data_IF_736290746606
#
_entry.id   IF_736290746606
#
_cell.length_a   1.000
_cell.length_b   1.000
_cell.length_c   1.000
_cell.angle_alpha   90.00
_cell.angle_beta   90.00
_cell.angle_gamma   90.00
#
_symmetry.space_group_name_H-M   'P 1'
#
loop_
_entity.id
_entity.type
_entity.pdbx_description
1 polymer ?
#
# COMPACT_ATOMS: atom_id res chain seq x y z
N UNK A 1 -33.77 66.90 -8.19
CA UNK A 1 -33.02 66.22 -6.85
C UNK A 1 -33.14 64.82 -7.95
N UNK A 2 -32.75 64.35 -8.34
CA UNK A 2 -32.67 63.29 -9.73
C UNK A 2 -32.78 61.83 -9.46
N UNK A 3 -33.51 61.05 -9.52
CA UNK A 3 -33.35 59.97 -10.56
C UNK A 3 -32.24 59.17 -9.42
N UNK A 4 -33.10 58.02 -8.79
CA UNK A 4 -32.22 56.64 -8.50
C UNK A 4 -33.06 55.71 -8.74
N UNK A 5 -33.61 55.38 -9.65
CA UNK A 5 -34.89 54.20 -10.16
C UNK A 5 -33.54 52.99 -10.53
N UNK A 6 -33.97 52.18 -9.16
CA UNK A 6 -33.39 50.95 -8.52
C UNK A 6 -33.52 49.96 -10.48
N UNK A 7 -32.33 49.67 -10.89
CA UNK A 7 -32.20 48.57 -11.86
C UNK A 7 -32.32 47.21 -11.15
N UNK A 8 -33.27 46.71 -11.06
CA UNK A 8 -33.81 45.43 -10.57
C UNK A 8 -34.20 44.29 -11.66
N UNK A 9 -33.48 44.15 -12.66
CA UNK A 9 -33.56 43.00 -13.38
C UNK A 9 -33.36 41.37 -12.53
N UNK A 10 -34.90 41.74 -12.38
CA UNK A 10 -35.27 40.09 -12.02
C UNK A 10 -35.34 39.27 -13.37
N UNK A 11 -33.92 38.31 -13.16
CA UNK A 11 -33.90 37.71 -14.06
C UNK A 11 -34.67 36.72 -14.09
N UNK A 12 -35.83 36.66 -14.67
CA UNK A 12 -37.26 35.69 -14.63
C UNK A 12 -36.55 34.55 -15.31
N UNK A 13 -36.49 33.62 -14.27
CA UNK A 13 -36.24 31.94 -15.06
C UNK A 13 -36.95 31.92 -15.93
N UNK A 14 -36.59 31.10 -16.81
CA UNK A 14 -37.71 30.82 -17.83
C UNK A 14 -37.82 29.11 -16.95
N UNK A 15 -39.49 29.28 -17.13
CA UNK A 15 -40.34 27.83 -16.68
C UNK A 15 -39.84 26.59 -17.03
N UNK A 16 -38.83 26.44 -18.30
CA UNK A 16 -37.96 25.05 -18.62
C UNK A 16 -36.74 24.97 -18.01
N UNK A 17 -36.23 26.13 -17.60
CA UNK A 17 -34.89 26.21 -16.72
C UNK A 17 -35.40 25.83 -15.44
N UNK A 18 -36.95 26.14 -14.73
CA UNK A 18 -37.61 25.58 -13.40
C UNK A 18 -37.13 23.97 -13.57
N UNK A 19 -37.85 23.69 -14.52
CA UNK A 19 -38.20 22.13 -14.66
C UNK A 19 -36.89 21.41 -14.97
N UNK A 20 -35.71 21.76 -15.68
CA UNK A 20 -34.62 21.34 -15.55
C UNK A 20 -33.83 21.39 -14.20
N UNK A 21 -34.03 22.31 -13.78
CA UNK A 21 -33.23 22.50 -12.14
C UNK A 21 -34.13 22.09 -11.32
N UNK A 22 -34.89 21.87 -11.18
CA UNK A 22 -36.08 20.70 -10.41
C UNK A 22 -35.71 19.17 -10.61
N UNK A 23 -35.30 18.90 -11.94
CA UNK A 23 -34.95 17.43 -12.43
C UNK A 23 -33.52 17.31 -11.59
N UNK A 24 -32.77 18.08 -11.81
CA UNK A 24 -31.25 18.34 -11.31
C UNK A 24 -31.37 17.84 -9.74
N UNK A 25 -32.30 18.98 -9.16
CA UNK A 25 -32.07 18.86 -7.60
C UNK A 25 -32.72 17.41 -7.45
N UNK A 26 -33.39 16.54 -7.49
CA UNK A 26 -33.96 15.65 -7.27
C UNK A 26 -32.96 14.09 -8.01
N UNK A 27 -32.49 14.52 -8.81
CA UNK A 27 -31.28 13.55 -9.25
C UNK A 27 -29.66 13.53 -8.19
N UNK A 28 -29.48 14.76 -7.99
CA UNK A 28 -28.66 14.76 -7.12
C UNK A 28 -29.22 14.49 -5.78
N UNK A 29 -30.36 14.29 -5.21
CA UNK A 29 -30.78 13.77 -3.98
C UNK A 29 -30.49 12.54 -4.07
N UNK A 30 -31.27 11.87 -5.15
CA UNK A 30 -30.90 10.56 -5.32
C UNK A 30 -29.34 9.85 -5.26
N UNK A 31 -28.44 10.34 -6.03
CA UNK A 31 -26.70 10.22 -5.71
C UNK A 31 -26.35 10.45 -4.76
N UNK A 32 -26.58 11.53 -3.87
CA UNK A 32 -26.44 11.52 -2.80
C UNK A 32 -26.77 10.59 -1.81
N UNK A 33 -28.06 10.04 -1.75
CA UNK A 33 -28.80 8.99 -1.18
C UNK A 33 -28.58 7.16 -1.21
N UNK A 34 -28.22 7.65 -2.27
CA UNK A 34 -27.47 5.91 -2.79
C UNK A 34 -26.07 5.72 -2.36
N UNK A 35 -25.35 7.33 -2.35
CA UNK A 35 -23.75 6.99 -2.01
C UNK A 35 -23.73 7.04 -0.48
N UNK A 36 -24.60 7.71 0.48
CA UNK A 36 -24.81 7.82 1.81
C UNK A 36 -25.49 6.65 2.20
N UNK A 37 -26.11 5.82 1.96
CA UNK A 37 -26.41 4.14 1.68
C UNK A 37 -25.10 2.69 2.33
N UNK A 38 -24.28 3.36 1.17
CA UNK A 38 -23.25 2.73 0.56
C UNK A 38 -22.14 2.89 2.17
N UNK A 39 -21.97 4.16 2.20
CA UNK A 39 -21.33 4.54 3.29
C UNK A 39 -21.48 4.02 4.69
N UNK A 40 -22.63 4.23 5.39
CA UNK A 40 -23.36 3.46 6.18
C UNK A 40 -22.90 1.88 6.11
N UNK A 41 -23.19 1.24 5.13
CA UNK A 41 -23.01 -0.30 5.38
C UNK A 41 -21.36 -0.48 5.18
N UNK A 42 -20.53 0.33 4.73
CA UNK A 42 -19.29 0.23 4.78
C UNK A 42 -17.74 0.75 5.75
N UNK A 43 -18.74 1.95 6.28
CA UNK A 43 -18.06 2.70 7.68
C UNK A 43 -17.66 2.22 8.33
N UNK A 44 -18.55 1.04 9.07
CA UNK A 44 -18.11 0.23 10.03
C UNK A 44 -17.76 -0.71 10.37
N UNK A 45 -17.40 -1.89 11.74
CA UNK A 45 -16.92 -3.06 10.98
C UNK A 45 -17.61 -4.02 10.26
N UNK A 46 -17.09 -4.32 9.30
CA UNK A 46 -17.60 -4.96 8.12
C UNK A 46 -17.86 -6.35 8.20
N UNK A 47 -19.38 -6.68 8.88
CA UNK A 47 -20.05 -8.20 8.74
C UNK A 47 -19.97 -9.01 7.24
N UNK A 48 -18.80 -9.20 6.63
CA UNK A 48 -18.77 -10.37 6.22
C UNK A 48 -19.48 -11.21 5.55
N UNK A 49 -20.18 -11.80 7.02
CA UNK A 49 -20.72 -12.86 6.84
C UNK A 49 -22.24 -12.43 6.32
N UNK A 50 -22.98 -11.27 6.05
CA UNK A 50 -24.25 -11.36 5.34
C UNK A 50 -23.66 -11.97 3.91
N UNK A 51 -24.86 -12.73 3.20
CA UNK A 51 -24.96 -13.14 2.53
C UNK A 51 -24.32 -14.57 2.15
N UNK A 52 -23.15 -14.72 2.98
CA UNK A 52 -22.55 -16.19 2.81
C UNK A 52 -23.21 -17.30 2.26
N UNK A 53 -24.46 -17.76 2.84
CA UNK A 53 -25.13 -18.89 3.31
C UNK A 53 -25.86 -19.08 1.82
N UNK A 54 -26.17 -17.95 1.24
CA UNK A 54 -26.91 -17.81 -0.08
C UNK A 54 -25.74 -18.01 -1.13
N UNK A 55 -24.49 -17.35 -0.87
CA UNK A 55 -23.59 -17.99 -2.21
C UNK A 55 -22.78 -19.33 -1.98
N UNK A 56 -23.34 -19.59 -0.82
CA UNK A 56 -22.19 -21.22 -0.55
C UNK A 56 -23.25 -22.12 -1.27
N UNK A 57 -25.16 -21.99 -0.88
CA UNK A 57 -25.57 -22.79 -1.42
C UNK A 57 -25.46 -22.57 -2.74
N UNK A 58 -25.21 -21.00 -3.77
CA UNK A 58 -25.57 -21.56 -5.07
C UNK A 58 -24.03 -21.86 -5.91
N UNK A 59 -23.27 -21.79 -5.00
CA UNK A 59 -22.13 -22.62 -5.44
C UNK A 59 -21.85 -24.36 -5.25
N UNK A 60 -22.63 -24.91 -4.11
CA UNK A 60 -22.64 -25.83 -3.58
C UNK A 60 -23.97 -26.83 -4.80
N UNK A 61 -25.06 -25.73 -5.59
CA UNK A 61 -25.19 -26.39 -6.88
C UNK A 61 -23.98 -27.03 -7.83
N UNK A 62 -23.23 -26.19 -7.57
CA UNK A 62 -22.33 -26.31 -8.92
C UNK A 62 -20.80 -26.70 -8.44
N UNK A 63 -20.62 -27.13 -7.79
CA UNK A 63 -19.38 -27.86 -6.93
C UNK A 63 -20.00 -29.26 -5.43
N UNK A 64 -19.35 -30.00 -5.34
CA UNK A 64 -20.27 -30.65 -4.12
C UNK A 64 -18.83 -31.06 -3.41
N UNK A 65 -17.21 -30.59 -3.34
CA UNK A 65 -16.63 -30.39 -2.86
C UNK A 65 -15.99 -28.90 -2.31
N UNK A 66 -15.44 -28.84 -0.93
CA UNK A 66 -15.26 -27.55 -0.33
C UNK A 66 -14.24 -27.17 -0.98
N UNK A 67 -13.12 -27.55 -1.86
CA UNK A 67 -12.00 -26.83 -2.51
C UNK A 67 -12.51 -26.35 -3.87
N UNK A 68 -13.48 -27.01 -4.56
CA UNK A 68 -13.64 -26.70 -5.58
C UNK A 68 -14.65 -25.05 -5.34
N UNK A 69 -15.70 -25.34 -4.12
CA UNK A 69 -16.55 -23.63 -3.94
C UNK A 69 -15.13 -22.69 -3.64
N UNK A 70 -14.26 -22.97 -2.92
CA UNK A 70 -12.74 -22.01 -2.74
C UNK A 70 -12.36 -21.36 -4.19
N UNK A 71 -12.07 -22.28 -4.97
CA UNK A 71 -11.40 -22.06 -6.46
C UNK A 71 -12.21 -21.15 -6.91
N UNK A 72 -13.83 -21.66 -6.98
CA UNK A 72 -14.62 -21.18 -8.05
C UNK A 72 -14.68 -19.21 -7.22
N UNK A 73 -14.71 -19.23 -5.74
CA UNK A 73 -14.87 -18.01 -5.19
C UNK A 73 -13.57 -17.12 -5.29
N UNK A 74 -12.53 -17.72 -5.82
CA UNK A 74 -11.21 -17.39 -6.15
C UNK A 74 -11.42 -16.20 -7.42
N UNK A 75 -11.98 -17.41 -8.30
CA UNK A 75 -11.96 -17.32 -9.50
C UNK A 75 -12.95 -15.57 -9.93
N UNK A 76 -14.21 -15.53 -8.85
CA UNK A 76 -15.10 -15.00 -9.04
C UNK A 76 -14.23 -13.35 -8.87
N UNK A 77 -13.41 -13.67 -7.67
CA UNK A 77 -12.71 -12.65 -7.32
C UNK A 77 -11.57 -11.82 -8.06
N UNK A 78 -11.38 -12.62 -8.91
CA UNK A 78 -10.18 -11.95 -10.00
C UNK A 78 -10.84 -11.20 -11.17
N UNK A 79 -12.18 -11.31 -11.31
CA UNK A 79 -12.92 -10.76 -12.32
C UNK A 79 -13.52 -9.63 -11.24
N UNK A 80 -14.19 -9.59 -9.99
CA UNK A 80 -14.88 -8.54 -9.34
C UNK A 80 -14.05 -7.95 -9.17
N UNK A 81 -12.52 -7.84 -8.66
CA UNK A 81 -11.70 -6.51 -7.99
C UNK A 81 -11.35 -5.66 -9.06
N UNK A 82 -11.01 -6.16 -10.15
CA UNK A 82 -11.09 -5.37 -11.65
C UNK A 82 -12.08 -4.55 -11.65
N UNK A 83 -13.12 -4.88 -12.02
CA UNK A 83 -14.79 -4.13 -11.72
C UNK A 83 -14.91 -3.01 -10.76
N UNK A 84 -14.79 -3.49 -10.19
CA UNK A 84 -14.60 -2.25 -8.38
C UNK A 84 -13.92 -1.59 -9.05
N UNK A 85 -12.55 -1.53 -9.30
CA UNK A 85 -11.36 -0.59 -9.42
C UNK A 85 -11.94 0.34 -10.98
N UNK A 86 -12.43 -0.57 -11.79
CA UNK A 86 -13.00 0.19 -12.85
C UNK A 86 -14.38 1.01 -12.50
N UNK A 87 -15.52 0.67 -11.42
CA UNK A 87 -16.51 1.42 -11.18
C UNK A 87 -16.32 2.48 -10.25
N UNK A 88 -15.06 2.77 -9.49
CA UNK A 88 -14.82 3.69 -8.92
C UNK A 88 -14.33 5.00 -9.75
N UNK A 89 -13.43 4.79 -10.56
CA UNK A 89 -12.07 5.33 -11.50
C UNK A 89 -13.81 5.77 -12.50
N UNK A 90 -15.18 5.61 -12.83
CA UNK A 90 -15.74 5.50 -13.47
C UNK A 90 -16.47 6.89 -12.49
N UNK A 91 -16.85 6.86 -11.58
CA UNK A 91 -17.51 7.69 -10.70
C UNK A 91 -16.66 9.19 -10.16
N UNK A 92 -15.01 8.57 -9.78
CA UNK A 92 -14.03 9.49 -9.79
C UNK A 92 -14.10 10.60 -11.24
N UNK A 93 -14.20 10.11 -12.36
CA UNK A 93 -13.65 10.82 -13.81
C UNK A 93 -15.12 11.02 -13.74
N UNK A 94 -16.60 11.29 -13.76
CA UNK A 94 -17.72 11.43 -13.84
C UNK A 94 -17.81 13.07 -12.97
N UNK A 95 -17.71 12.48 -11.71
CA UNK A 95 -17.55 13.69 -10.55
C UNK A 95 -16.59 14.79 -10.78
N UNK A 96 -16.07 14.48 -11.59
CA UNK A 96 -14.48 15.41 -11.87
C UNK A 96 -14.52 17.20 -11.72
N UNK A 97 -14.25 17.74 -10.40
CA UNK A 97 -15.28 19.09 -10.41
C UNK A 97 -14.46 20.26 -11.55
N UNK A 98 -13.24 19.91 -12.38
CA UNK A 98 -12.87 19.99 -13.30
C UNK A 98 -14.07 20.76 -14.71
N UNK A 99 -14.59 19.44 -14.96
CA UNK A 99 -16.31 18.81 -15.95
C UNK A 99 -17.06 19.28 -15.62
N UNK A 100 -17.70 19.12 -14.17
CA UNK A 100 -18.62 18.87 -13.25
C UNK A 100 -20.00 19.83 -14.27
N UNK A 101 -19.31 21.41 -14.52
CA UNK A 101 -20.58 21.80 -14.88
C UNK A 101 -21.24 21.83 -16.11
N UNK A 102 -20.32 20.93 -16.80
CA UNK A 102 -20.34 20.59 -18.08
C UNK A 102 -21.59 19.20 -18.23
N UNK A 103 -22.62 19.74 -18.98
CA UNK A 103 -23.87 17.80 -19.09
C UNK A 103 -24.28 17.27 -17.58
N UNK A 104 -24.22 18.28 -16.33
CA UNK A 104 -24.26 17.73 -14.73
C UNK A 104 -25.68 16.68 -15.14
N UNK A 105 -26.75 16.85 -15.67
CA UNK A 105 -27.48 15.96 -15.40
C UNK A 105 -27.58 14.52 -16.07
N UNK A 106 -26.82 14.91 -16.66
CA UNK A 106 -26.33 13.18 -17.75
C UNK A 106 -25.36 12.63 -17.10
N UNK A 107 -24.30 13.53 -16.48
CA UNK A 107 -23.56 12.77 -15.59
C UNK A 107 -23.76 12.40 -13.93
N UNK A 108 -24.87 12.98 -13.06
CA UNK A 108 -25.94 12.43 -12.41
C UNK A 108 -26.67 11.48 -12.60
N UNK A 109 -27.21 11.24 -14.11
CA UNK A 109 -28.16 10.11 -14.60
C UNK A 109 -26.37 8.57 -14.61
N UNK A 110 -25.92 9.06 -15.23
CA UNK A 110 -24.79 7.66 -15.04
C UNK A 110 -24.00 7.38 -14.14
N UNK A 111 -24.05 8.00 -12.77
CA UNK A 111 -23.54 8.01 -11.66
C UNK A 111 -24.79 7.16 -11.02
N UNK A 112 -26.26 7.22 -10.85
CA UNK A 112 -27.49 6.63 -10.68
C UNK A 112 -27.44 5.46 -11.38
N UNK A 113 -26.64 5.05 -12.77
CA UNK A 113 -26.48 3.82 -13.10
C UNK A 113 -25.34 2.88 -12.83
N UNK A 114 -24.01 3.32 -12.44
CA UNK A 114 -23.39 2.97 -11.84
C UNK A 114 -23.55 2.24 -10.19
N UNK A 115 -24.12 3.34 -9.23
CA UNK A 115 -24.36 3.34 -8.05
C UNK A 115 -24.68 1.94 -7.78
N UNK A 116 -25.56 1.02 -8.25
CA UNK A 116 -25.77 -0.52 -7.72
C UNK A 116 -25.03 -1.13 -8.40
N UNK A 117 -24.26 -1.06 -9.37
CA UNK A 117 -22.88 -2.15 -9.98
C UNK A 117 -21.97 -2.03 -8.89
N UNK A 118 -21.86 -0.93 -8.22
CA UNK A 118 -20.50 -0.17 -7.27
C UNK A 118 -21.42 -1.05 -5.83
N UNK A 119 -22.46 -1.28 -5.53
CA UNK A 119 -22.86 -1.82 -4.28
C UNK A 119 -22.94 -3.46 -4.41
N UNK A 120 -23.14 -3.78 -5.71
CA UNK A 120 -23.41 -5.01 -5.82
C UNK A 120 -21.94 -5.73 -5.90
N UNK A 121 -20.92 -4.88 -6.58
CA UNK A 121 -19.46 -5.50 -6.79
C UNK A 121 -19.11 -6.04 -5.13
N UNK A 122 -19.11 -4.65 -4.34
CA UNK A 122 -18.94 -4.77 -3.13
C UNK A 122 -18.97 -5.74 -2.13
N UNK A 123 -20.35 -5.90 -2.29
CA UNK A 123 -21.06 -6.93 -1.36
C UNK A 123 -20.67 -8.48 -2.52
N UNK A 124 -20.31 -8.74 -3.65
CA UNK A 124 -20.28 -9.83 -4.00
C UNK A 124 -18.51 -10.16 -3.50
N UNK A 125 -17.74 -9.05 -3.67
CA UNK A 125 -16.08 -9.45 -3.06
C UNK A 125 -15.92 -10.09 -1.64
N UNK A 126 -17.11 -9.15 -0.76
CA UNK A 126 -17.28 -9.40 0.47
C UNK A 126 -17.38 -10.96 1.23
N UNK A 127 -18.91 -11.11 0.04
CA UNK A 127 -19.29 -12.82 0.25
C UNK A 127 -17.96 -13.47 -0.07
N UNK A 128 -17.47 -13.47 -1.07
CA UNK A 128 -16.12 -14.56 -1.61
C UNK A 128 -15.03 -14.53 -0.65
N UNK A 129 -14.89 -13.18 0.21
CA UNK A 129 -13.83 -13.40 0.91
C UNK A 129 -14.39 -13.77 2.05
N UNK A 130 -15.39 -14.32 2.29
CA UNK A 130 -15.96 -14.59 3.89
C UNK A 130 -15.95 -16.23 3.41
N UNK A 131 -16.18 -16.07 2.45
CA UNK A 131 -16.13 -18.19 1.70
C UNK A 131 -14.67 -18.53 2.01
N UNK A 132 -14.05 -18.15 1.73
CA UNK A 132 -12.24 -18.52 1.04
C UNK A 132 -11.49 -18.39 2.41
N UNK A 133 -12.05 -17.06 3.09
CA UNK A 133 -10.98 -16.70 4.24
C UNK A 133 -11.86 -16.83 5.92
N UNK A 134 -12.72 -17.45 6.14
CA UNK A 134 -13.82 -17.77 7.67
C UNK A 134 -13.25 -17.05 8.65
N UNK A 135 -13.52 -16.16 9.44
CA UNK A 135 -12.93 -16.16 10.93
C UNK A 135 -13.64 -16.81 11.36
N UNK A 136 -12.88 -17.39 12.90
CA UNK A 136 -11.78 -16.89 13.07
C UNK A 136 -10.60 -18.18 12.95
N UNK A 137 -11.04 -18.90 11.81
CA UNK A 137 -10.25 -20.04 11.50
C UNK A 137 -9.13 -20.10 11.22
N UNK A 138 -8.85 -18.94 9.76
CA UNK A 138 -7.69 -19.38 9.86
C UNK A 138 -6.15 -18.21 9.82
N UNK A 139 -5.26 -18.72 10.36
CA UNK A 139 -4.30 -18.78 11.25
C UNK A 139 -3.66 -17.88 10.13
N UNK A 140 -2.94 -17.22 10.27
CA UNK A 140 -2.30 -16.23 8.92
C UNK A 140 -0.74 -16.96 9.01
N UNK A 141 -0.23 -17.39 10.19
CA UNK A 141 0.89 -18.11 9.77
C UNK A 141 1.17 -19.26 9.89
N UNK A 142 0.16 -20.37 8.78
CA UNK A 142 0.41 -21.74 8.76
C UNK A 142 1.85 -21.95 8.11
N UNK A 143 1.88 -23.34 8.59
CA UNK A 143 3.35 -23.76 7.79
C UNK A 143 2.72 -24.93 7.29
N UNK A 144 1.37 -25.56 6.70
CA UNK A 144 1.19 -27.04 6.31
C UNK A 144 0.37 -26.53 4.93
N UNK A 145 0.44 -25.66 4.61
CA UNK A 145 -0.45 -24.86 3.80
C UNK A 145 0.56 -25.02 1.99
N UNK A 146 1.38 -25.45 2.04
CA UNK A 146 2.33 -25.86 0.98
C UNK A 146 2.04 -25.94 -0.39
N UNK A 147 0.47 -27.05 -0.75
CA UNK A 147 0.02 -27.47 -1.27
C UNK A 147 -1.19 -26.67 -1.61
N UNK A 148 -1.73 -25.48 -0.79
CA UNK A 148 -2.73 -24.72 -1.39
C UNK A 148 -2.96 -24.19 -2.36
N UNK A 149 -1.58 -23.76 -2.84
CA UNK A 149 -1.74 -22.56 -4.16
C UNK A 149 -2.22 -21.45 -3.66
N UNK A 150 -3.19 -20.79 -4.69
CA UNK A 150 -3.88 -19.78 -4.18
C UNK A 150 -4.66 -19.43 -2.83
N UNK A 151 -5.30 -20.75 -2.15
CA UNK A 151 -5.57 -20.76 -1.41
C UNK A 151 -5.15 -20.74 0.34
N UNK A 152 -3.25 -20.16 0.08
CA UNK A 152 -2.68 -20.25 1.06
C UNK A 152 -2.82 -18.98 2.12
N UNK A 153 -3.22 -18.83 3.10
CA UNK A 153 -3.51 -18.47 3.92
C UNK A 153 -3.01 -16.94 4.53
N UNK A 154 -1.68 -16.60 4.15
CA UNK A 154 -1.20 -15.39 3.91
C UNK A 154 -1.52 -14.33 2.90
N UNK A 155 -2.25 -15.22 1.64
CA UNK A 155 -2.52 -14.70 0.82
C UNK A 155 -4.21 -14.14 0.67
N UNK A 156 -4.48 -15.33 1.36
CA UNK A 156 -5.87 -14.99 1.55
C UNK A 156 -6.28 -13.78 2.64
N UNK A 157 -5.39 -14.15 3.63
CA UNK A 157 -5.45 -12.73 5.07
C UNK A 157 -4.89 -11.52 3.95
N UNK A 158 -3.99 -11.30 3.14
CA UNK A 158 -3.81 -10.65 2.80
C UNK A 158 -4.95 -9.60 1.54
N UNK A 159 -5.42 -10.38 0.95
CA UNK A 159 -6.45 -10.46 0.29
C UNK A 159 -7.35 -9.42 1.01
N UNK A 160 -7.96 -10.05 2.18
CA UNK A 160 -9.11 -9.49 2.70
C UNK A 160 -8.37 -8.48 3.44
N UNK A 161 -7.51 -8.09 3.98
CA UNK A 161 -7.07 -6.91 4.88
C UNK A 161 -6.69 -5.65 3.75
N UNK A 162 -6.38 -6.15 2.76
CA UNK A 162 -6.34 -5.18 1.55
C UNK A 162 -7.68 -4.65 1.42
N UNK A 163 -8.88 -5.39 1.08
CA UNK A 163 -9.79 -5.43 0.68
C UNK A 163 -10.79 -4.27 1.93
N UNK A 164 -10.51 -4.54 3.20
CA UNK A 164 -11.50 -4.43 4.51
C UNK A 164 -10.54 -3.10 4.58
N UNK A 165 -9.28 -2.55 4.39
CA UNK A 165 -8.66 -1.01 4.19
C UNK A 165 -9.09 -0.57 3.22
N UNK A 166 -9.55 -0.90 2.08
CA UNK A 166 -10.12 -0.43 0.49
C UNK A 166 -11.78 0.17 0.84
N UNK A 167 -12.23 -0.51 1.55
CA UNK A 167 -13.74 0.03 2.27
C UNK A 167 -13.94 1.40 2.87
N UNK A 168 -13.07 1.76 4.20
CA UNK A 168 -13.13 3.47 4.41
C UNK A 168 -12.40 4.37 3.37
N UNK A 169 -12.08 4.21 2.45
CA UNK A 169 -11.03 4.77 1.26
C UNK A 169 -12.14 5.25 0.68
N UNK A 170 -13.01 4.06 0.30
CA UNK A 170 -13.69 4.61 -0.69
C UNK A 170 -15.09 4.91 -0.15
N UNK A 171 -15.25 4.80 1.02
CA UNK A 171 -16.57 5.25 2.02
C UNK A 171 -15.83 7.05 1.81
N UNK A 172 -14.50 7.22 2.04
CA UNK A 172 -14.40 8.65 1.75
C UNK A 172 -14.38 9.44 0.86
N UNK A 173 -13.96 8.79 -0.34
CA UNK A 173 -14.33 9.28 -1.54
C UNK A 173 -15.39 9.18 -1.59
N UNK A 174 -16.63 8.48 -1.63
CA UNK A 174 -18.12 8.73 -1.63
C UNK A 174 -18.44 9.80 -1.06
N UNK A 175 -18.18 10.27 0.34
CA UNK A 175 -18.37 11.31 0.80
C UNK A 175 -18.18 12.91 0.04
N UNK A 176 -16.72 12.71 -0.44
CA UNK A 176 -16.33 13.56 -1.08
C UNK A 176 -16.87 14.25 -2.31
N UNK A 177 -17.44 13.01 -3.21
CA UNK A 177 -18.33 12.91 -4.38
C UNK A 177 -19.91 13.30 -3.82
N UNK A 178 -20.47 13.18 -2.54
CA UNK A 178 -21.54 13.34 -2.06
C UNK A 178 -21.57 15.32 -2.22
N UNK A 179 -20.57 15.65 -1.45
CA UNK A 179 -20.19 17.25 -1.70
C UNK A 179 -20.17 18.09 -2.56
N UNK A 180 -19.98 17.06 -3.40
CA UNK A 180 -19.43 18.11 -5.58
C UNK A 180 -21.21 18.30 -5.66
N UNK A 181 -21.32 16.58 -5.38
CA UNK A 181 -23.18 17.06 -5.75
C UNK A 181 -23.58 18.09 -5.12
N UNK A 182 -23.60 18.16 -4.17
CA UNK A 182 -23.99 19.53 -3.54
C UNK A 182 -23.66 20.60 -3.77
N UNK A 183 -22.04 20.73 -4.00
CA UNK A 183 -21.82 22.36 -4.31
C UNK A 183 -22.45 22.21 -5.82
N UNK A 184 -22.59 21.11 -7.08
CA UNK A 184 -23.05 21.64 -8.19
C UNK A 184 -24.60 21.60 -8.17
N UNK A 185 -25.59 21.71 -7.21
CA UNK A 185 -26.69 21.95 -6.44
C UNK A 185 -27.12 23.20 -6.39
N UNK A 186 -26.11 23.69 -5.42
CA UNK A 186 -26.27 25.11 -4.80
C UNK A 186 -25.59 26.24 -5.83
N UNK A 187 -24.71 25.72 -7.18
CA UNK A 187 -24.29 26.69 -8.25
C UNK A 187 -24.88 26.89 -9.27
N UNK A 188 -25.90 26.04 -9.41
CA UNK A 188 -27.20 26.03 -10.00
C UNK A 188 -28.13 27.52 -10.68
N UNK A 189 -28.43 27.83 -8.98
CA UNK A 189 -29.69 29.04 -9.11
C UNK A 189 -28.50 30.33 -9.31
N UNK A 190 -26.99 30.44 -8.87
CA UNK A 190 -26.53 31.55 -9.21
C UNK A 190 -25.45 32.10 -10.20
N UNK A 191 -25.65 30.73 -11.79
CA UNK A 191 -24.60 31.09 -12.46
C UNK A 191 -23.18 30.51 -12.32
N UNK A 192 -22.73 30.73 -11.02
CA UNK A 192 -21.33 31.44 -11.00
C UNK A 192 -20.54 29.91 -10.07
N UNK A 193 -20.47 28.96 -10.95
CA UNK A 193 -19.93 27.55 -10.47
C UNK A 193 -18.13 27.88 -10.44
N UNK A 194 -17.51 27.79 -9.20
CA UNK A 194 -16.38 27.22 -8.50
C UNK A 194 -16.30 26.15 -7.98
N UNK A 195 -16.22 25.03 -8.45
CA UNK A 195 -16.26 23.85 -7.49
C UNK A 195 -14.77 23.87 -6.58
N UNK A 196 -14.87 23.85 -4.98
CA UNK A 196 -13.57 23.37 -4.81
C UNK A 196 -13.35 22.07 -4.47
N UNK A 197 -12.37 21.48 -4.75
CA UNK A 197 -11.87 20.13 -4.44
C UNK A 197 -12.40 20.06 -3.48
N UNK A 198 -12.73 19.45 -2.37
CA UNK A 198 -12.90 19.55 -0.87
C UNK A 198 -11.29 18.53 -0.72
N UNK A 199 -11.09 18.74 0.51
CA UNK A 199 -9.74 18.51 1.23
C UNK A 199 -9.81 17.12 1.12
N UNK A 200 -8.94 16.36 0.15
CA UNK A 200 -8.87 14.98 0.46
C UNK A 200 -9.60 14.12 -0.53
N UNK A 201 -10.34 14.61 -1.54
CA UNK A 201 -10.33 13.82 -2.87
C UNK A 201 -9.88 13.13 -3.57
N UNK A 202 -8.44 14.03 -3.83
CA UNK A 202 -7.65 13.51 -4.89
C UNK A 202 -6.97 11.84 -3.87
N UNK A 203 -6.34 12.08 -2.29
CA UNK A 203 -5.96 10.97 -2.01
C UNK A 203 -7.30 9.98 -1.80
N UNK A 204 -8.29 10.00 -1.19
CA UNK A 204 -9.18 8.76 -1.02
C UNK A 204 -9.26 8.07 -2.04
N UNK A 205 -9.96 7.96 -3.46
CA UNK A 205 -9.64 7.39 -4.56
C UNK A 205 -8.53 6.96 -4.92
N UNK A 206 -7.45 7.22 -5.03
CA UNK A 206 -6.15 6.93 -4.97
C UNK A 206 -5.53 5.63 -4.53
N UNK A 207 -5.84 6.00 -3.10
CA UNK A 207 -5.45 5.00 -1.97
C UNK A 207 -6.22 4.12 -1.98
N UNK A 208 -7.59 4.06 -2.56
CA UNK A 208 -8.59 2.89 -2.67
C UNK A 208 -8.24 2.07 -3.85
N UNK A 209 -7.59 2.87 -4.98
CA UNK A 209 -7.72 1.91 -5.73
C UNK A 209 -5.90 1.24 -5.44
N UNK A 210 -4.86 1.89 -4.71
CA UNK A 210 -3.88 0.73 -4.42
C UNK A 210 -4.32 -0.27 -3.84
N UNK A 211 -5.13 0.05 -2.57
CA UNK A 211 -5.48 -1.03 -1.60
C UNK A 211 -6.44 -2.13 -2.73
N UNK A 212 -7.13 -1.40 -3.42
CA UNK A 212 -7.76 -2.70 -4.68
C UNK A 212 -6.84 -4.12 -5.34
N UNK A 213 -5.81 -2.61 -6.33
CA UNK A 213 -4.66 -3.50 -6.61
C UNK A 213 -3.94 -4.28 -5.94
N UNK A 214 -3.44 -4.18 -4.61
CA UNK A 214 -2.92 -5.29 -3.20
C UNK A 214 -3.93 -6.49 -3.22
N UNK A 215 -4.99 -6.06 -3.23
CA UNK A 215 -5.91 -7.08 -3.25
C UNK A 215 -5.85 -8.15 -4.56
N UNK A 216 -6.43 -7.80 -5.60
CA UNK A 216 -6.29 -8.30 -7.02
C UNK A 216 -4.74 -8.99 -7.17
N UNK A 217 -3.44 -8.39 -6.68
CA UNK A 217 -2.19 -8.87 -6.23
C UNK A 217 -2.19 -9.93 -4.95
N UNK A 218 -2.87 -10.15 -4.46
CA UNK A 218 -3.17 -11.06 -3.83
C UNK A 218 -3.40 -12.36 -4.66
N UNK A 219 -3.79 -12.81 -5.40
CA UNK A 219 -4.26 -13.53 -6.29
C UNK A 219 -3.82 -14.13 -7.83
N UNK A 220 -3.12 -12.94 -8.21
CA UNK A 220 -2.43 -12.43 -9.40
C UNK A 220 -1.00 -12.57 -9.51
N UNK A 221 -0.24 -12.40 -8.16
CA UNK A 221 1.10 -12.50 -8.25
C UNK A 221 1.64 -13.53 -7.51
N UNK A 222 2.65 -14.30 -8.34
CA UNK A 222 3.54 -15.46 -7.64
C UNK A 222 3.50 -15.04 -6.71
N UNK A 223 4.38 -16.32 -5.47
CA UNK A 223 4.67 -15.95 -4.50
C UNK A 223 5.97 -15.45 -4.10
N UNK A 224 6.72 -15.40 -4.68
CA UNK A 224 7.63 -14.64 -4.70
C UNK A 224 7.64 -13.17 -5.04
N UNK A 225 6.93 -12.80 -6.29
CA UNK A 225 6.63 -11.36 -6.44
C UNK A 225 5.92 -10.60 -5.50
N UNK A 226 4.99 -11.84 -4.97
CA UNK A 226 3.84 -11.41 -3.69
C UNK A 226 4.77 -10.67 -2.91
N UNK A 227 5.57 -11.72 -2.29
CA UNK A 227 6.29 -11.18 -0.61
C UNK A 227 7.48 -10.39 -1.26
N UNK A 228 7.57 -9.52 -2.16
CA UNK A 228 9.05 -8.49 -2.66
C UNK A 228 7.85 -7.47 -2.99
N UNK A 229 6.07 -7.15 -2.90
CA UNK A 229 5.93 -5.87 -3.74
C UNK A 229 6.31 -4.77 -3.32
N UNK A 230 6.37 -4.83 -1.79
CA UNK A 230 6.72 -2.97 -0.87
C UNK A 230 8.05 -2.47 -0.97
N UNK A 231 8.75 -4.04 -1.23
CA UNK A 231 10.62 -3.63 -0.86
C UNK A 231 10.95 -2.68 -1.48
N UNK A 232 10.74 -1.83 -2.66
CA UNK A 232 11.39 -0.65 -4.03
C UNK A 232 11.14 0.78 -2.89
N UNK A 233 9.86 0.75 -2.62
CA UNK A 233 9.40 1.87 -2.08
C UNK A 233 9.74 2.15 -0.70
N UNK A 234 10.07 1.16 -0.02
CA UNK A 234 10.53 1.44 1.33
C UNK A 234 12.04 1.40 1.85
N UNK A 235 12.96 1.44 1.06
CA UNK A 235 14.40 1.27 0.80
C UNK A 235 15.04 2.84 0.23
N UNK A 236 13.92 3.13 -0.70
CA UNK A 236 13.72 4.56 -1.55
C UNK A 236 14.06 5.92 -0.48
N UNK A 237 13.00 5.31 0.37
CA UNK A 237 13.14 6.90 1.63
C UNK A 237 14.05 7.42 1.89
N UNK A 238 14.39 5.59 2.48
CA UNK A 238 15.90 5.51 3.38
C UNK A 238 16.97 6.35 2.93
N UNK A 239 16.96 5.85 1.05
CA UNK A 239 18.13 6.02 0.73
C UNK A 239 18.16 7.64 0.79
N UNK A 240 17.17 7.98 0.45
CA UNK A 240 17.14 9.99 0.23
C UNK A 240 17.65 10.55 2.02
N UNK A 241 16.70 9.63 2.72
CA UNK A 241 17.22 10.59 3.96
C UNK A 241 18.70 10.45 4.37
N UNK A 242 19.47 8.87 4.28
CA UNK A 242 20.81 8.81 4.22
C UNK A 242 21.66 10.00 3.66
N UNK A 243 21.73 10.27 2.09
CA UNK A 243 22.27 11.02 1.32
C UNK A 243 21.70 12.60 2.01
N UNK A 244 21.06 12.73 2.87
CA UNK A 244 21.06 14.27 3.51
C UNK A 244 21.84 14.32 4.69
N UNK A 245 22.38 13.05 5.01
CA UNK A 245 23.08 12.90 6.71
C UNK A 245 24.36 13.48 6.10
N UNK A 246 24.78 13.21 4.88
CA UNK A 246 26.14 13.15 4.60
C UNK A 246 26.92 14.44 4.60
N UNK A 247 27.77 14.77 5.54
CA UNK A 247 28.25 15.98 5.38
C UNK A 247 28.60 16.85 4.07
N UNK A 248 28.28 18.12 3.89
CA UNK A 248 28.42 18.64 2.51
C UNK A 248 29.91 18.88 2.08
N UNK A 249 30.48 18.61 1.02
CA UNK A 249 31.72 19.00 1.31
C UNK A 249 32.20 20.27 1.93
N UNK A 250 33.61 19.75 2.01
CA UNK A 250 34.13 21.25 3.72
C UNK A 250 34.26 22.54 3.26
N UNK A 251 32.99 23.47 3.19
CA UNK A 251 33.26 24.51 2.92
C UNK A 251 34.55 25.21 4.11
N UNK A 252 35.66 26.16 3.29
CA UNK A 252 37.23 26.53 3.58
C UNK A 252 36.51 27.21 4.52
N UNK A 253 36.59 27.37 6.02
CA UNK A 253 36.94 28.55 6.94
C UNK A 253 35.70 28.41 8.12
N UNK A 254 35.52 27.13 8.84
CA UNK A 254 34.87 27.59 10.23
C UNK A 254 35.98 26.16 11.42
N UNK A 255 37.16 26.14 11.96
CA UNK A 255 37.62 24.80 12.48
C UNK A 255 37.04 24.48 13.76
N UNK A 256 36.04 25.53 14.12
CA UNK A 256 35.84 25.30 15.87
C UNK A 256 34.27 24.99 16.40
N UNK A 257 33.50 24.24 15.95
CA UNK A 257 32.62 23.25 15.86
C UNK A 257 32.17 21.38 16.46
N UNK A 258 33.26 21.59 14.83
CA UNK A 258 32.72 20.05 14.39
C UNK A 258 33.65 18.97 14.94
N UNK A 259 34.44 19.09 16.57
CA UNK A 259 35.10 18.15 17.48
C UNK A 259 34.23 16.97 18.15
N UNK A 260 33.18 17.29 18.36
CA UNK A 260 32.10 16.45 18.85
C UNK A 260 30.89 15.26 17.93
N UNK A 261 31.35 15.70 16.58
CA UNK A 261 30.56 14.98 15.45
C UNK A 261 31.36 13.62 15.24
N UNK A 262 32.51 13.71 15.63
CA UNK A 262 33.69 12.12 15.00
C UNK A 262 32.78 10.61 15.14
N UNK A 263 32.01 10.66 15.82
CA UNK A 263 31.79 9.57 16.02
C UNK A 263 30.33 9.12 14.93
N UNK A 264 29.87 10.63 15.42
CA UNK A 264 28.10 10.13 14.29
C UNK A 264 28.69 10.26 12.74
N UNK A 265 29.49 11.08 12.83
CA UNK A 265 30.35 11.01 11.13
C UNK A 265 30.49 9.14 10.78
N UNK A 266 31.55 8.84 11.83
CA UNK A 266 31.85 7.40 11.70
C UNK A 266 30.54 6.68 11.74
N UNK A 267 29.58 6.52 12.56
CA UNK A 267 28.57 5.61 12.30
C UNK A 267 28.01 5.87 11.20
N UNK A 268 27.74 7.16 10.48
CA UNK A 268 27.08 7.42 9.25
C UNK A 268 28.17 6.50 8.19
N UNK A 269 29.20 6.63 8.71
CA UNK A 269 30.10 6.09 7.04
C UNK A 269 30.09 4.50 7.20
N UNK A 270 29.81 3.63 8.28
CA UNK A 270 29.66 2.15 8.57
C UNK A 270 28.02 1.85 8.07
N UNK A 271 27.27 3.19 8.34
CA UNK A 271 25.99 2.72 7.87
C UNK A 271 25.63 2.38 6.18
N UNK A 272 26.70 2.90 5.44
CA UNK A 272 26.31 2.79 4.27
C UNK A 272 26.67 1.92 3.94
N UNK A 273 27.48 1.12 4.20
CA UNK A 273 27.82 -0.49 3.26
C UNK A 273 26.27 -1.45 3.66
N UNK A 274 25.72 -1.17 5.12
CA UNK A 274 24.49 -1.60 5.37
C UNK A 274 23.28 -1.61 4.94
N UNK A 275 23.57 -0.18 4.58
CA UNK A 275 22.30 -0.02 3.20
C UNK A 275 22.69 -0.93 2.20
N UNK A 276 24.07 -0.27 0.97
CA UNK A 276 24.00 -1.01 0.31
C UNK A 276 23.87 -2.69 -0.15
N UNK A 277 24.26 -2.97 1.03
CA UNK A 277 24.49 -4.89 1.40
C UNK A 277 22.79 -5.12 0.90
N UNK A 278 21.97 -4.31 2.07
CA UNK A 278 21.18 -4.68 2.23
C UNK A 278 19.48 -4.47 0.27
N UNK A 279 20.05 -3.04 -0.29
CA UNK A 279 19.81 -2.80 -1.17
C UNK A 279 20.00 -3.65 -2.26
N UNK A 280 21.47 -4.45 -2.55
CA UNK A 280 22.13 -5.45 -3.36
C UNK A 280 21.07 -6.74 -3.07
N UNK A 281 21.05 -7.12 -1.80
CA UNK A 281 20.33 -8.35 -1.73
C UNK A 281 19.03 -8.15 -2.25
N UNK A 282 18.08 -6.97 -1.87
CA UNK A 282 16.63 -7.37 -2.37
C UNK A 282 16.73 -7.37 -3.76
N UNK A 283 17.51 -6.48 -4.37
CA UNK A 283 17.60 -5.90 -5.55
C UNK A 283 17.94 -7.30 -6.86
N UNK A 284 18.56 -8.59 -6.14
CA UNK A 284 19.01 -9.21 -6.45
C UNK A 284 18.04 -10.84 -6.30
N UNK A 285 17.01 -9.97 -5.60
CA UNK A 285 15.60 -11.39 -5.09
C UNK A 285 14.82 -11.04 -5.91
N UNK A 286 14.84 -9.63 -6.87
CA UNK A 286 13.65 -9.03 -7.90
C UNK A 286 14.32 -9.86 -9.23
N UNK A 287 13.09 -9.69 -10.41
CA UNK A 287 12.89 -10.32 -11.59
C UNK A 287 14.38 -9.37 -12.55
N UNK A 288 15.36 -8.39 -11.99
CA UNK A 288 16.28 -7.61 -12.46
C UNK A 288 17.37 -8.35 -12.09
N UNK A 289 17.57 -9.07 -10.81
CA UNK A 289 18.79 -9.57 -10.15
C UNK A 289 18.83 -11.06 -10.56
N UNK A 290 17.79 -12.06 -10.64
CA UNK A 290 17.38 -13.03 -10.99
C UNK A 290 16.14 -13.02 -11.61
N UNK A 291 16.51 -13.83 -12.97
CA UNK A 291 15.25 -14.45 -13.90
C UNK A 291 14.28 -15.41 -13.28
N UNK A 292 13.14 -14.34 -12.32
CA UNK A 292 11.89 -14.94 -11.84
C UNK A 292 11.02 -15.66 -12.80
N UNK A 293 10.92 -14.88 -13.94
CA UNK A 293 10.12 -15.71 -14.75
C UNK A 293 9.70 -16.95 -15.11
N UNK A 294 10.63 -17.98 -14.43
CA UNK A 294 10.29 -19.40 -14.75
C UNK A 294 10.80 -20.37 -13.37
N UNK A 295 10.20 -19.13 -12.32
CA UNK A 295 9.40 -19.97 -10.89
C UNK A 295 8.18 -19.86 -11.54
N UNK A 296 8.04 -21.38 -10.73
CA UNK A 296 6.83 -21.67 -10.82
C UNK A 296 5.90 -20.44 -10.23
N UNK A 297 4.74 -20.24 -10.54
CA UNK A 297 3.85 -19.34 -10.01
C UNK A 297 3.51 -19.35 -8.36
N UNK A 298 3.20 -20.57 -7.79
CA UNK A 298 3.24 -21.15 -6.15
C UNK A 298 4.15 -21.61 -6.26
N UNK A 299 5.28 -21.42 -5.08
CA UNK A 299 6.34 -21.99 -4.93
C UNK A 299 6.26 -23.20 -3.53
N UNK A 300 7.10 -24.05 -3.33
CA UNK A 300 6.70 -25.20 -2.64
C UNK A 300 6.65 -23.90 -0.73
N UNK A 301 6.72 -23.25 -1.03
CA UNK A 301 6.92 -22.26 0.29
C UNK A 301 5.37 -21.75 1.15
N UNK A 302 5.14 -22.68 2.53
CA UNK A 302 3.61 -22.44 3.17
C UNK A 302 4.26 -20.79 3.42
N UNK A 303 2.70 -20.57 4.07
CA UNK A 303 1.93 -19.15 4.33
C UNK A 303 3.27 -18.74 5.00
N UNK A 304 3.44 -19.47 6.34
CA UNK A 304 4.68 -18.78 7.41
C UNK A 304 5.70 -18.01 6.38
N UNK A 305 6.37 -19.14 5.83
CA UNK A 305 7.31 -18.52 4.52
C UNK A 305 7.04 -17.35 3.77
N UNK A 306 6.50 -16.99 3.20
CA UNK A 306 6.20 -16.14 2.68
C UNK A 306 5.99 -14.59 3.45
N UNK A 307 5.22 -15.02 4.45
CA UNK A 307 4.95 -13.89 5.48
C UNK A 307 6.73 -13.27 5.75
N UNK A 308 7.28 -14.57 6.30
CA UNK A 308 8.57 -14.13 6.88
C UNK A 308 9.18 -13.55 5.88
N UNK A 309 9.49 -13.74 4.58
CA UNK A 309 10.00 -12.94 3.34
C UNK A 309 9.52 -11.84 3.02
N UNK A 310 7.71 -11.25 3.42
CA UNK A 310 7.24 -10.01 3.26
C UNK A 310 7.93 -9.41 4.74
N UNK A 311 7.82 -9.78 5.94
CA UNK A 311 8.59 -8.92 7.21
C UNK A 311 9.68 -8.79 7.27
N UNK A 312 10.18 -9.06 6.05
CA UNK A 312 11.86 -9.25 6.21
C UNK A 312 12.44 -7.93 5.77
N UNK A 313 11.38 -7.23 4.43
CA UNK A 313 11.68 -5.97 4.02
C UNK A 313 11.54 -4.68 4.86
N UNK A 314 10.58 -5.12 5.77
CA UNK A 314 9.83 -3.69 6.57
C UNK A 314 10.90 -3.86 8.10
N UNK A 315 11.27 -5.18 8.48
CA UNK A 315 12.17 -5.18 9.42
C UNK A 315 13.58 -4.21 8.99
N UNK A 316 13.98 -4.97 7.99
CA UNK A 316 15.07 -4.34 7.52
C UNK A 316 15.12 -2.40 7.22
N UNK A 317 14.16 -1.89 6.54
CA UNK A 317 14.07 -0.77 6.25
C UNK A 317 13.43 -0.37 7.54
N UNK A 318 13.12 -0.70 8.71
CA UNK A 318 12.76 0.17 9.84
C UNK A 318 14.24 0.08 10.80
N UNK A 319 14.60 -0.94 10.64
CA UNK A 319 16.50 -0.99 11.16
C UNK A 319 17.32 -0.10 10.83
N UNK A 320 17.21 0.17 9.31
CA UNK A 320 18.07 1.35 8.55
C UNK A 320 17.41 2.64 8.87
N UNK A 321 16.06 3.02 8.77
CA UNK A 321 15.51 4.30 9.30
C UNK A 321 15.45 4.56 10.72
N UNK A 322 15.86 3.63 11.35
CA UNK A 322 16.08 4.01 13.07
C UNK A 322 17.33 4.46 12.87
N UNK A 323 18.38 3.38 12.82
CA UNK A 323 20.00 4.21 12.95
C UNK A 323 19.91 5.40 11.96
N UNK A 324 19.64 5.67 10.94
CA UNK A 324 19.15 6.82 10.06
C UNK A 324 18.72 8.58 11.10
N UNK A 325 17.23 8.38 11.34
CA UNK A 325 16.88 9.29 12.40
C UNK A 325 17.89 9.91 13.24
N UNK A 326 18.50 8.62 14.41
CA UNK A 326 19.49 9.10 15.35
C UNK A 326 20.81 8.90 14.47
N UNK A 327 21.10 9.29 13.81
CA UNK A 327 22.54 9.67 13.14
C UNK A 327 22.16 11.48 12.13
N UNK A 328 20.94 11.64 11.80
CA UNK A 328 20.52 13.01 11.45
C UNK A 328 20.14 14.35 12.15
N UNK A 329 21.31 14.08 13.76
CA UNK A 329 20.55 15.25 14.59
C UNK A 329 20.63 16.38 13.89
N UNK A 330 20.08 17.09 13.79
CA UNK A 330 20.13 18.73 13.46
C UNK A 330 20.19 19.87 14.82
N UNK A 331 21.15 20.44 15.37
CA UNK A 331 21.72 21.46 16.68
C UNK A 331 20.19 21.87 16.76
N UNK A 332 18.80 21.82 17.74
CA UNK A 332 18.01 22.28 17.81
C UNK A 332 18.33 23.29 18.65
N UNK A 333 18.45 24.19 18.56
CA UNK A 333 18.11 25.48 19.63
C UNK A 333 17.63 24.91 20.70
N UNK A 334 18.30 25.56 21.66
CA UNK A 334 18.12 25.32 23.10
C UNK A 334 16.52 24.81 24.43
N UNK A 335 16.87 23.91 24.19
CA UNK A 335 16.14 22.90 25.49
C UNK A 335 15.85 21.82 25.54
N UNK A 336 15.78 21.20 24.95
CA UNK A 336 15.75 19.04 24.31
C UNK A 336 17.53 18.62 25.05
N UNK A 337 16.94 18.24 26.49
CA UNK A 337 18.12 17.52 26.95
C UNK A 337 19.35 16.78 26.02
N UNK A 338 20.02 16.96 26.01
CA UNK A 338 21.22 16.50 25.22
C UNK A 338 21.02 14.65 25.76
N UNK A 339 19.90 13.75 26.17
CA UNK A 339 20.03 12.40 26.39
C UNK A 339 20.39 11.58 25.30
N UNK A 340 22.06 11.16 25.78
CA UNK A 340 23.10 10.57 25.30
C UNK A 340 22.32 9.91 24.45
N UNK A 341 22.98 9.79 22.80
CA UNK A 341 22.79 8.90 21.74
C UNK A 341 23.14 7.53 22.43
N UNK A 342 22.13 6.05 22.19
CA UNK A 342 22.03 5.33 22.93
C UNK A 342 22.51 3.98 21.82
N UNK A 343 23.70 4.58 21.84
CA UNK A 343 24.53 3.08 21.45
C UNK A 343 24.11 1.55 21.43
N UNK A 344 23.45 1.44 22.60
CA UNK A 344 22.88 0.27 22.89
C UNK A 344 21.50 -0.07 21.99
N UNK A 345 20.81 1.50 21.64
CA UNK A 345 19.84 0.89 21.01
C UNK A 345 20.63 0.63 19.18
N UNK A 346 21.68 1.41 18.91
CA UNK A 346 22.60 1.18 17.75
C UNK A 346 22.63 -0.50 17.44
N UNK A 347 23.18 -0.73 18.11
CA UNK A 347 23.58 -2.40 18.27
C UNK A 347 22.24 -3.27 18.28
N UNK A 348 21.58 -2.72 19.06
CA UNK A 348 20.03 -3.70 19.18
C UNK A 348 19.70 -3.67 17.34
N UNK A 349 19.55 -1.92 16.75
CA UNK A 349 18.87 -1.96 15.31
C UNK A 349 20.21 -2.84 14.44
N UNK A 350 21.21 -2.77 14.44
CA UNK A 350 22.11 -3.58 14.13
C UNK A 350 21.63 -4.84 13.50
N UNK A 351 21.76 -5.72 15.20
CA UNK A 351 21.43 -6.76 15.36
C UNK A 351 20.15 -7.53 14.74
N UNK A 352 19.47 -6.56 14.74
CA UNK A 352 18.16 -6.64 14.24
C UNK A 352 18.02 -6.99 12.67
N UNK A 353 19.12 -5.98 11.96
CA UNK A 353 19.27 -6.04 10.67
C UNK A 353 19.40 -7.43 9.87
N UNK A 354 20.15 -7.76 11.04
CA UNK A 354 21.44 -9.12 10.97
C UNK A 354 20.41 -10.56 10.78
N UNK A 355 19.30 -10.46 11.57
CA UNK A 355 18.34 -11.36 11.66
C UNK A 355 16.97 -11.50 11.07
N UNK A 356 17.24 -10.26 10.44
CA UNK A 356 15.84 -10.00 9.44
C UNK A 356 16.34 -10.55 8.14
N UNK A 357 17.62 -10.84 8.01
CA UNK A 357 17.87 -11.32 6.61
C UNK A 357 18.17 -12.74 6.43
N UNK A 358 17.78 -13.84 7.74
CA UNK A 358 18.19 -15.06 7.97
C UNK A 358 17.27 -15.65 6.86
N UNK A 359 15.91 -15.51 7.04
CA UNK A 359 14.64 -16.09 6.66
C UNK A 359 14.13 -15.73 4.58
N UNK A 360 14.42 -14.54 4.15
CA UNK A 360 15.23 -14.51 3.03
C UNK A 360 16.30 -14.77 2.51
N UNK A 361 17.38 -15.29 3.30
CA UNK A 361 19.03 -15.56 2.72
C UNK A 361 18.38 -17.14 2.49
N UNK A 362 17.93 -18.37 3.28
CA UNK A 362 17.64 -19.25 3.40
C UNK A 362 16.31 -19.56 2.41
N UNK A 363 15.19 -18.78 2.14
CA UNK A 363 14.35 -19.39 1.36
C UNK A 363 14.99 -18.75 -0.01
N UNK A 364 15.74 -17.94 -0.36
CA UNK A 364 16.73 -17.90 -1.57
C UNK A 364 17.12 -18.83 -2.21
N UNK A 365 17.66 -19.52 -1.67
CA UNK A 365 18.80 -20.70 -1.43
C UNK A 365 17.52 -21.86 -1.34
N UNK A 366 16.54 -22.01 -0.95
CA UNK A 366 15.85 -23.01 -1.04
C UNK A 366 14.88 -23.34 -2.19
N UNK A 367 14.13 -21.96 -2.38
CA UNK A 367 13.02 -22.09 -3.38
C UNK A 367 13.37 -21.18 -4.69
N UNK A 368 14.08 -20.39 -4.67
CA UNK A 368 15.04 -19.64 -5.63
C UNK A 368 15.26 -20.15 -6.39
N UNK A 369 16.73 -20.57 -5.68
CA UNK A 369 18.31 -20.73 -6.76
C UNK A 369 18.01 -22.48 -7.29
N UNK A 370 17.22 -23.37 -7.35
CA UNK A 370 17.43 -24.72 -7.52
C UNK A 370 16.30 -24.46 -8.97
N UNK A 371 15.62 -23.66 -9.17
CA UNK A 371 14.86 -23.07 -10.33
C UNK A 371 15.21 -22.76 -11.25
N UNK A 372 16.37 -22.02 -11.27
CA UNK A 372 17.66 -21.51 -12.43
C UNK A 372 17.99 -22.75 -13.17
N UNK A 373 17.99 -23.04 -14.22
CA UNK A 373 18.40 -23.90 -15.44
C UNK A 373 19.92 -23.76 -15.26
N UNK A 374 20.90 -24.82 -14.94
CA UNK A 374 22.35 -24.71 -15.35
C UNK A 374 21.93 -24.95 -16.77
N UNK A 375 22.61 -23.77 -17.27
CA UNK A 375 22.93 -23.97 -18.93
C UNK A 375 23.87 -24.77 -19.17
N UNK A 376 24.70 -25.09 -20.07
CA UNK A 376 25.59 -26.33 -20.57
C UNK A 376 27.04 -25.06 -20.72
N UNK A 377 27.70 -24.63 -20.21
CA UNK A 377 29.16 -23.86 -20.30
C UNK A 377 28.81 -22.86 -18.99
N UNK A 378 28.27 -22.60 -18.43
CA UNK A 378 27.66 -21.66 -17.45
C UNK A 378 27.00 -22.43 -16.02
N UNK A 379 27.44 -22.62 -15.04
CA UNK A 379 26.69 -23.06 -13.58
C UNK A 379 26.17 -22.13 -13.00
N UNK A 380 25.00 -21.89 -13.33
CA UNK A 380 24.02 -20.78 -12.85
C UNK A 380 24.03 -20.29 -11.41
N UNK A 381 23.53 -22.38 -10.87
CA UNK A 381 23.35 -22.23 -9.90
C UNK A 381 24.58 -21.62 -8.76
N UNK A 382 25.40 -22.46 -9.08
CA UNK A 382 26.50 -22.06 -8.18
C UNK A 382 27.09 -20.63 -8.14
N UNK A 383 27.12 -20.05 -9.41
CA UNK A 383 27.47 -19.01 -9.68
C UNK A 383 26.58 -17.97 -8.41
N UNK A 384 24.80 -18.02 -8.05
CA UNK A 384 23.96 -17.57 -7.06
C UNK A 384 24.48 -18.04 -5.67
N UNK A 385 24.88 -18.81 -5.87
CA UNK A 385 24.98 -19.51 -4.08
C UNK A 385 26.46 -19.33 -3.89
N UNK A 386 27.21 -18.86 -4.70
CA UNK A 386 28.39 -18.08 -4.32
C UNK A 386 28.18 -16.69 -3.96
N UNK A 387 27.41 -16.12 -4.95
CA UNK A 387 27.01 -14.54 -4.51
C UNK A 387 26.88 -14.13 -3.60
N UNK A 388 25.55 -14.94 -3.18
CA UNK A 388 24.92 -15.24 -1.73
C UNK A 388 25.70 -15.02 -0.56
N UNK A 389 26.64 -16.70 -0.29
CA UNK A 389 27.57 -16.79 0.21
C UNK A 389 28.52 -15.88 0.25
N UNK A 390 29.54 -14.99 -0.44
CA UNK A 390 29.83 -13.67 -0.69
C UNK A 390 29.10 -12.75 0.07
N UNK A 391 28.25 -12.69 0.10
CA UNK A 391 27.05 -11.51 0.43
C UNK A 391 27.13 -11.18 1.95
N UNK A 392 26.67 -12.80 2.07
CA UNK A 392 26.91 -12.84 3.52
C UNK A 392 27.65 -12.71 4.57
N UNK A 393 29.18 -12.88 3.86
CA UNK A 393 30.15 -12.65 4.72
C UNK A 393 30.20 -11.21 4.95
N UNK A 394 30.22 -10.73 3.51
CA UNK A 394 30.32 -9.59 3.64
C UNK A 394 28.96 -8.38 4.77
N UNK A 395 27.81 -9.12 4.67
CA UNK A 395 27.04 -8.34 5.53
C UNK A 395 27.27 -8.66 7.41
N UNK A 396 27.93 -9.65 7.38
CA UNK A 396 28.21 -10.01 8.56
C UNK A 396 29.67 -9.15 9.18
N UNK A 397 30.89 -9.07 8.34
CA UNK A 397 31.48 -8.17 8.36
C UNK A 397 31.18 -6.77 8.51
N UNK A 398 30.33 -6.01 7.90
CA UNK A 398 29.44 -4.64 7.81
C UNK A 398 28.70 -4.31 9.43
N UNK A 399 28.16 -5.68 9.45
CA UNK A 399 27.55 -5.08 10.83
C UNK A 399 28.06 -5.30 12.21
N UNK A 400 28.99 -6.42 12.09
CA UNK A 400 30.03 -6.59 13.05
C UNK A 400 31.33 -5.18 13.46
N UNK A 401 31.52 -4.86 12.47
CA UNK A 401 32.04 -3.29 12.46
C UNK A 401 31.39 -2.40 12.73
N UNK A 402 29.95 -2.05 12.82
CA UNK A 402 29.18 -0.89 13.26
C UNK A 402 29.25 -1.12 14.59
N UNK A 403 28.86 -2.55 15.12
CA UNK A 403 28.55 -2.86 16.53
C UNK A 403 29.77 -2.77 17.54
N UNK A 404 30.68 -3.16 16.87
CA UNK A 404 32.20 -3.07 17.60
C UNK A 404 32.41 -1.35 17.97
N UNK A 405 32.35 -0.66 16.47
CA UNK A 405 32.48 0.41 17.08
C UNK A 405 31.65 1.79 17.59
N UNK A 406 29.96 1.05 17.80
CA UNK A 406 29.14 1.81 18.86
C UNK A 406 29.30 1.27 19.82
N UNK A 407 29.61 0.19 20.33
CA UNK A 407 30.57 -0.16 21.77
C UNK A 407 31.17 0.05 21.87
N UNK A 408 32.46 0.55 21.14
CA UNK A 408 33.73 1.08 22.08
C UNK A 408 33.48 2.66 22.24
N UNK A 409 32.60 2.85 21.63
CA UNK A 409 32.50 4.64 21.90
C UNK A 409 31.14 5.13 22.84
N UNK A 410 30.55 3.84 23.39
CA UNK A 410 29.41 3.59 24.01
C UNK A 410 30.08 3.39 25.39
N UNK A 411 31.28 2.24 25.68
CA UNK A 411 31.85 2.22 26.99
C UNK A 411 32.83 3.60 27.22
N UNK A 412 32.74 4.26 26.37
CA UNK A 412 33.99 5.79 26.14
C UNK A 412 32.82 6.85 26.98
N UNK A 413 31.48 6.49 27.25
CA UNK A 413 30.50 7.70 27.48
C UNK A 413 29.73 7.23 28.59
N UNK A 414 29.76 6.02 29.60
CA UNK A 414 29.58 5.65 30.24
C UNK A 414 30.35 5.77 31.70
#
# INVERSE_FOLDING_TARGET
>A
MDEIENEMADAKIKPADELEHQRLDEQGDLVIQGFSKLIEKYIGPIDLTHNRASLAETMLSLSKDEDGLKDMAIDQLQSTLPQLKHHLATVSQLLNPSSLHQDTELKFKRVLLVQPDLESTMEQIGSSINLVCPQPTSARERTDDQHLQRLKSYRLHSLRTAFLAACPEICQSLRSATELVEQAKLALPTGKFKPRRPDGMACGIDDAVLLIESAIGSIERSDWQFALRDWESELEGINDELEEILPPEPRTDDESEISQCEPVVRLAELTIPLLKLSRLFFNKLTLRGINTKRLPFFTEMCSAQIESLAKAHREVASSLFNISCNLAWEPVEAGWNQEAMSYTAFIKWAENLKTSFEAPFILALLHLIPFIPDTDGFPTQNYYRNWFKTWKTLLILATENFINFARSVGSDTA
#
